data_IF_429182858381
#
_entry.id   IF_429182858381
#
_cell.length_a   1.000
_cell.length_b   1.000
_cell.length_c   1.000
_cell.angle_alpha   90.00
_cell.angle_beta   90.00
_cell.angle_gamma   90.00
#
_symmetry.space_group_name_H-M   'P 1'
#
loop_
_entity.id
_entity.type
_entity.pdbx_description
1 polymer ?
#
# COMPACT_ATOMS: atom_id res chain seq x y z
N UNK A 1 -5.69 12.54 15.82
CA UNK A 1 -5.29 11.59 14.91
C UNK A 1 -4.27 12.08 14.40
N UNK A 2 -2.90 12.34 14.66
CA UNK A 2 -2.14 12.75 13.59
C UNK A 2 -1.91 11.99 12.49
N UNK A 3 -2.01 11.48 11.18
CA UNK A 3 -1.42 10.84 9.81
C UNK A 3 0.30 11.77 9.39
N UNK A 4 0.60 11.06 9.00
CA UNK A 4 1.81 10.87 8.16
C UNK A 4 1.46 10.38 6.45
N UNK A 5 1.29 11.28 5.63
CA UNK A 5 0.90 10.70 4.28
C UNK A 5 2.30 10.37 3.68
N UNK A 6 2.18 9.28 2.98
CA UNK A 6 3.94 9.49 2.06
C UNK A 6 3.19 9.88 0.67
N UNK A 7 3.58 10.83 -0.22
CA UNK A 7 3.34 10.92 -1.29
C UNK A 7 3.37 10.20 -2.48
N UNK A 8 2.46 9.65 -3.41
CA UNK A 8 2.72 9.10 -4.51
C UNK A 8 4.10 9.05 -5.28
N UNK A 9 4.81 9.78 -5.16
CA UNK A 9 6.28 10.34 -5.92
C UNK A 9 7.62 9.92 -4.68
N UNK A 10 7.27 9.45 -3.42
CA UNK A 10 8.00 8.89 -2.47
C UNK A 10 7.72 7.16 -2.13
N UNK A 11 6.85 6.85 -2.93
CA UNK A 11 6.53 5.20 -3.27
C UNK A 11 7.52 4.64 -4.30
N UNK A 12 8.07 3.71 -4.32
CA UNK A 12 8.85 2.72 -5.14
C UNK A 12 7.37 1.90 -5.93
N UNK A 13 6.91 2.73 -7.11
CA UNK A 13 6.47 1.11 -7.81
C UNK A 13 6.55 1.44 -8.70
N UNK A 14 6.38 -0.56 -9.47
CA UNK A 14 7.06 -0.75 -10.13
C UNK A 14 6.90 -0.24 -11.84
N UNK A 15 7.70 0.15 -12.93
CA UNK A 15 7.49 0.85 -13.84
C UNK A 15 6.69 2.08 -13.95
N UNK A 16 6.66 3.05 -12.88
CA UNK A 16 6.25 4.36 -12.68
C UNK A 16 6.73 5.26 -13.64
N UNK A 17 7.84 5.39 -13.87
CA UNK A 17 8.58 6.14 -14.66
C UNK A 17 8.00 5.89 -16.32
N UNK A 18 7.53 4.92 -16.49
CA UNK A 18 6.94 4.03 -17.76
C UNK A 18 5.67 4.93 -18.27
N UNK A 19 5.48 5.66 -19.06
CA UNK A 19 4.68 6.38 -19.80
C UNK A 19 2.94 5.99 -20.21
N UNK A 20 4.04 4.41 -20.78
CA UNK A 20 3.03 3.14 -21.36
C UNK A 20 1.97 2.99 -20.62
N UNK A 21 2.57 2.67 -19.30
CA UNK A 21 2.27 2.23 -17.91
C UNK A 21 1.64 3.07 -17.22
N UNK A 22 2.27 3.97 -16.91
CA UNK A 22 1.34 4.96 -15.85
C UNK A 22 1.93 6.20 -16.27
N UNK A 23 0.78 7.15 -15.65
CA UNK A 23 0.60 8.60 -15.90
C UNK A 23 0.45 9.12 -14.64
N UNK A 24 1.76 10.47 -14.23
CA UNK A 24 1.08 11.48 -13.08
C UNK A 24 0.10 12.42 -13.39
N UNK A 25 -0.96 13.06 -12.40
CA UNK A 25 -2.09 13.75 -12.34
C UNK A 25 -2.12 14.60 -11.56
N UNK A 26 -2.17 16.00 -11.57
CA UNK A 26 -2.57 16.76 -10.00
C UNK A 26 -3.53 16.63 -10.15
N UNK A 27 -4.58 16.46 -8.57
CA UNK A 27 -5.78 16.41 -8.37
C UNK A 27 -6.22 17.26 -7.30
N UNK A 28 -5.17 18.25 -6.84
CA UNK A 28 -5.10 19.15 -5.83
C UNK A 28 -3.26 19.92 -6.14
N UNK A 29 -3.89 21.24 -6.01
CA UNK A 29 -2.35 22.00 -6.22
C UNK A 29 -1.24 21.45 -6.47
N UNK A 30 -1.07 20.78 -4.93
CA UNK A 30 0.14 19.94 -3.94
C UNK A 30 -0.06 18.69 -4.04
N UNK A 31 -1.21 18.21 -4.69
CA UNK A 31 -0.69 16.55 -4.53
C UNK A 31 -0.69 15.73 -6.26
N UNK A 32 0.07 15.31 -6.46
CA UNK A 32 -0.05 14.68 -7.38
C UNK A 32 0.02 12.63 -7.00
N UNK A 33 -0.53 12.36 -8.16
CA UNK A 33 -1.19 10.78 -7.78
C UNK A 33 -0.37 9.75 -8.85
N UNK A 34 0.07 8.44 -8.69
CA UNK A 34 0.10 7.55 -10.02
C UNK A 34 -1.48 6.70 -10.88
N UNK A 35 -1.69 7.11 -11.74
CA UNK A 35 -2.98 6.54 -12.45
C UNK A 35 -2.07 5.59 -13.25
N UNK A 36 -2.26 4.22 -12.64
CA UNK A 36 -2.03 3.06 -13.78
C UNK A 36 -3.06 2.80 -15.04
N UNK A 37 -2.47 2.70 -16.12
CA UNK A 37 -3.44 2.08 -17.32
C UNK A 37 -3.48 1.05 -17.69
N UNK A 38 -2.03 0.10 -17.64
CA UNK A 38 -2.19 -1.46 -17.77
C UNK A 38 -0.66 -1.42 -17.59
N UNK A 39 -0.81 -2.76 -16.78
CA UNK A 39 0.11 -3.45 -16.36
C UNK A 39 0.40 -4.81 -16.05
N UNK A 40 1.18 -6.07 -16.30
CA UNK A 40 0.96 -7.22 -16.38
C UNK A 40 0.95 -7.54 -14.53
N UNK A 41 1.44 -6.97 -13.83
CA UNK A 41 1.24 -7.18 -12.33
C UNK A 41 1.43 -5.76 -11.48
N UNK A 42 1.09 -5.56 -10.24
CA UNK A 42 1.35 -4.65 -9.86
C UNK A 42 1.87 -4.80 -8.50
N UNK A 43 3.09 -3.79 -7.81
CA UNK A 43 3.97 -3.93 -6.81
C UNK A 43 4.34 -2.72 -6.31
N UNK A 44 3.68 -2.19 -5.18
CA UNK A 44 4.18 -0.80 -4.65
C UNK A 44 5.14 -1.18 -3.43
N UNK A 45 5.65 -0.15 -3.44
CA UNK A 45 7.21 -0.44 -1.53
C UNK A 45 6.09 1.49 -1.32
N UNK A 46 6.07 1.81 0.30
CA UNK A 46 6.62 2.68 0.89
C UNK A 46 7.79 2.27 1.78
N UNK A 47 8.71 3.14 2.27
CA UNK A 47 9.23 2.87 3.48
C UNK A 47 9.06 4.44 4.69
N UNK A 48 9.43 4.19 5.69
CA UNK A 48 9.35 5.26 6.64
C UNK A 48 10.21 4.93 7.88
N UNK A 49 11.23 5.99 7.91
CA UNK A 49 11.84 6.13 9.39
C UNK A 49 11.53 6.38 11.00
N UNK A 50 11.29 5.33 11.53
CA UNK A 50 10.98 5.23 12.65
C UNK A 50 10.76 7.01 13.72
N UNK A 51 12.20 7.43 13.56
CA UNK A 51 12.30 8.22 14.16
C UNK A 51 11.64 9.59 13.46
N UNK A 52 11.29 9.41 12.22
CA UNK A 52 9.67 10.76 11.79
C UNK A 52 8.34 10.37 12.09
N UNK A 53 8.08 9.59 13.29
CA UNK A 53 7.05 9.07 13.71
C UNK A 53 7.19 9.17 15.59
N UNK A 54 6.14 9.16 16.22
CA UNK A 54 5.97 9.49 17.79
C UNK A 54 6.59 8.34 18.13
N UNK A 55 7.39 7.97 18.79
CA UNK A 55 7.95 6.45 19.96
C UNK A 55 6.71 6.13 20.50
N UNK A 56 7.01 5.34 20.69
CA UNK A 56 5.36 4.20 22.05
C UNK A 56 4.61 4.38 21.16
N UNK A 57 3.97 4.07 20.18
CA UNK A 57 2.95 4.57 19.53
C UNK A 57 3.03 3.80 18.42
N UNK A 58 1.43 3.10 18.17
CA UNK A 58 1.12 1.88 17.35
C UNK A 58 0.72 3.17 16.66
N UNK A 59 1.02 2.24 15.12
CA UNK A 59 0.39 2.74 13.67
C UNK A 59 0.12 1.69 12.51
N UNK A 60 -1.29 1.94 12.41
CA UNK A 60 -1.82 1.34 11.55
C UNK A 60 -1.71 2.21 9.63
N UNK A 61 -0.66 1.08 9.06
CA UNK A 61 -0.43 1.74 7.75
C UNK A 61 -1.52 1.16 6.13
N UNK A 62 -2.08 2.39 5.65
CA UNK A 62 -3.12 2.37 4.99
C UNK A 62 -2.47 2.80 3.26
N UNK A 63 -2.59 2.32 2.32
CA UNK A 63 -2.73 2.10 1.12
C UNK A 63 -4.17 3.37 0.39
N UNK A 64 -4.21 4.72 0.29
CA UNK A 64 -5.19 5.29 -0.42
C UNK A 64 -5.10 5.48 -2.16
N UNK A 65 -6.35 4.72 -2.30
CA UNK A 65 -6.23 5.05 -4.07
C UNK A 65 -7.77 5.35 -4.40
N UNK A 66 -7.80 5.23 -5.62
CA UNK A 66 -8.80 5.84 -6.68
C UNK A 66 -9.19 4.62 -7.25
N UNK A 67 -10.24 3.87 -7.96
CA UNK A 67 -10.58 2.56 -9.10
C UNK A 67 -11.40 3.37 -9.98
N UNK A 68 -10.80 3.28 -11.46
CA UNK A 68 -12.37 3.55 -12.29
C UNK A 68 -13.21 2.55 -12.40
N UNK A 69 -14.02 3.19 -13.17
CA UNK A 69 -15.60 2.36 -13.39
C UNK A 69 -15.34 0.95 -13.51
N UNK A 70 -14.67 0.27 -13.91
CA UNK A 70 -14.49 -0.86 -14.20
C UNK A 70 -12.96 -1.58 -14.25
N UNK A 71 -12.39 -1.56 -13.47
CA UNK A 71 -10.90 -1.88 -13.05
C UNK A 71 -10.85 -3.34 -13.28
N UNK A 72 -10.26 -3.78 -14.00
CA UNK A 72 -9.26 -4.79 -14.49
C UNK A 72 -8.09 -5.71 -13.94
N UNK A 73 -7.96 -6.52 -13.68
CA UNK A 73 -6.75 -7.17 -13.23
C UNK A 73 -6.39 -7.14 -12.19
N UNK A 74 -6.91 -6.21 -11.22
CA UNK A 74 -7.03 -5.74 -9.35
C UNK A 74 -7.42 -6.37 -8.81
N UNK A 75 -7.56 -8.01 -8.39
CA UNK A 75 -8.66 -8.63 -7.77
C UNK A 75 -8.11 -8.70 -6.12
N UNK A 76 -6.86 -9.20 -6.12
CA UNK A 76 -5.72 -9.92 -5.26
C UNK A 76 -4.55 -9.36 -4.90
N UNK A 77 -4.45 -9.15 -3.41
CA UNK A 77 -2.59 -8.83 -3.50
C UNK A 77 -2.65 -9.21 -2.83
N UNK A 78 -1.39 -9.23 -2.04
CA UNK A 78 -0.78 -9.56 -0.52
C UNK A 78 0.11 -8.04 -0.12
N UNK A 79 -0.57 -7.50 1.11
CA UNK A 79 -0.11 -6.65 1.88
C UNK A 79 0.80 -7.15 2.87
N UNK A 80 1.97 -6.38 2.91
CA UNK A 80 3.11 -7.16 4.15
C UNK A 80 3.94 -5.69 4.36
N UNK A 81 3.63 -5.61 5.61
CA UNK A 81 4.98 -4.73 6.42
C UNK A 81 5.98 -5.37 7.76
N UNK A 82 6.98 -4.66 7.63
CA UNK A 82 8.23 -5.10 7.67
C UNK A 82 9.29 -3.75 8.51
N UNK A 83 9.72 -4.63 9.73
CA UNK A 83 10.87 -3.84 10.17
C UNK A 83 12.02 -3.93 9.30
N UNK A 84 13.27 -3.41 8.53
CA UNK A 84 13.93 -3.93 7.44
C UNK A 84 15.26 -4.31 8.02
N UNK A 85 15.82 -3.31 9.20
CA UNK A 85 16.56 -4.45 10.25
C UNK A 85 16.54 -5.66 11.20
N UNK A 86 14.67 -5.97 10.65
CA UNK A 86 14.89 -7.31 11.12
C UNK A 86 14.85 -8.69 10.58
N UNK A 87 14.80 -8.54 9.22
CA UNK A 87 15.13 -9.40 7.92
C UNK A 87 15.81 -10.07 7.97
N UNK A 88 16.31 -11.55 8.61
CA UNK A 88 16.93 -12.49 8.06
C UNK A 88 16.69 -12.44 6.45
N UNK A 89 18.05 -12.43 5.22
CA UNK A 89 17.80 -12.70 4.36
C UNK A 89 16.87 -13.62 3.45
N UNK A 90 16.39 -14.53 4.21
CA UNK A 90 15.98 -15.53 3.64
C UNK A 90 13.92 -15.65 4.04
N UNK A 91 13.83 -14.20 5.11
CA UNK A 91 13.02 -14.74 6.09
C UNK A 91 11.26 -14.61 4.73
N UNK A 92 10.77 -15.74 4.59
CA UNK A 92 9.56 -15.37 3.91
C UNK A 92 8.84 -14.16 4.42
N UNK A 93 7.95 -13.37 3.27
CA UNK A 93 7.85 -12.18 4.01
C UNK A 93 6.24 -12.74 4.15
N UNK A 94 5.81 -12.37 5.48
CA UNK A 94 4.45 -12.88 5.80
C UNK A 94 4.10 -11.59 5.84
N UNK A 95 2.52 -11.90 4.65
CA UNK A 95 1.48 -11.36 4.02
C UNK A 95 0.10 -11.44 4.61
N UNK A 96 -0.32 -10.32 4.58
CA UNK A 96 -1.66 -10.51 4.36
C UNK A 96 -2.85 -10.34 2.90
N UNK A 97 -3.75 -11.34 2.62
CA UNK A 97 -4.57 -11.31 1.53
C UNK A 97 -5.51 -10.08 1.69
N UNK A 98 -5.52 -9.03 0.82
CA UNK A 98 -6.15 -7.98 0.17
C UNK A 98 -7.00 -8.14 -0.99
N UNK A 99 -8.10 -7.04 -1.09
CA UNK A 99 -8.48 -7.45 -1.84
C UNK A 99 -8.88 -5.63 -2.33
N UNK A 100 -8.75 -5.33 -3.88
CA UNK A 100 -8.23 -3.93 -4.08
C UNK A 100 -9.45 -3.42 -4.86
N UNK A 101 -10.13 -4.59 -5.61
CA UNK A 101 -11.52 -3.62 -6.50
C UNK A 101 -12.85 -4.73 -5.97
N UNK A 102 -12.73 -5.31 -4.91
CA UNK A 102 -13.64 -6.34 -4.52
C UNK A 102 -14.17 -6.01 -3.25
N UNK A 103 -15.52 -5.98 -2.83
CA UNK A 103 -16.09 -5.27 -1.69
C UNK A 103 -16.68 -6.82 -0.95
N UNK A 104 -16.57 -6.80 0.30
CA UNK A 104 -16.98 -7.89 1.05
C UNK A 104 -18.16 -7.83 1.10
N UNK A 105 -18.71 -9.22 0.06
CA UNK A 105 -20.23 -9.14 0.24
C UNK A 105 -20.42 -10.15 1.19
N UNK A 106 -19.99 -11.65 1.34
CA UNK A 106 -20.17 -12.23 2.53
C UNK A 106 -19.78 -12.22 3.61
N UNK A 107 -20.56 -12.66 4.53
CA UNK A 107 -19.91 -13.23 6.12
C UNK A 107 -19.40 -14.37 6.21
N UNK A 108 -17.71 -14.00 6.56
CA UNK A 108 -16.84 -15.02 6.67
C UNK A 108 -15.31 -15.34 5.22
N UNK A 109 -15.85 -13.89 4.23
CA UNK A 109 -14.35 -14.22 3.62
C UNK A 109 -13.70 -13.85 4.45
N UNK A 110 -12.33 -14.00 3.81
CA UNK A 110 -11.15 -14.08 4.71
C UNK A 110 -10.12 -12.58 3.47
N UNK A 111 -9.67 -12.27 4.56
CA UNK A 111 -8.48 -11.18 3.92
C UNK A 111 -9.41 -9.54 4.26
N UNK A 112 -8.61 -8.81 3.86
CA UNK A 112 -9.08 -7.46 3.66
C UNK A 112 -9.71 -7.01 2.92
N UNK A 113 -10.53 -5.51 3.19
CA UNK A 113 -11.28 -4.90 2.09
C UNK A 113 -10.87 -3.92 2.44
N UNK A 114 -11.32 -2.76 0.76
CA UNK A 114 -11.16 -1.17 1.07
C UNK A 114 -12.34 -0.84 1.52
N UNK A 115 -12.20 0.23 2.58
CA UNK A 115 -13.12 1.10 2.93
C UNK A 115 -12.92 2.65 2.15
N UNK A 116 -14.35 2.59 1.62
CA UNK A 116 -14.68 3.99 1.42
C UNK A 116 -14.46 5.25 2.38
N UNK A 117 -13.66 5.96 2.09
CA UNK A 117 -13.62 6.69 2.99
C UNK A 117 -14.40 8.38 2.56
N UNK A 118 -14.49 9.60 3.50
CA UNK A 118 -15.75 10.37 2.97
C UNK A 118 -14.79 11.20 2.22
N UNK A 119 -13.74 11.83 1.98
CA UNK A 119 -13.12 12.37 0.51
C UNK A 119 -13.79 11.52 -0.33
N UNK A 120 -14.19 10.48 -0.64
CA UNK A 120 -14.60 9.56 -1.53
C UNK A 120 -12.97 8.68 -2.21
N UNK A 121 -12.12 8.47 -1.44
CA UNK A 121 -11.08 7.93 -1.80
C UNK A 121 -11.11 6.67 -1.11
N UNK A 122 -11.03 5.38 -1.62
CA UNK A 122 -10.63 4.03 -0.56
C UNK A 122 -10.00 4.09 0.19
N UNK A 123 -9.56 3.55 0.82
CA UNK A 123 -8.02 2.49 1.82
C UNK A 123 -7.99 1.58 2.52
N UNK A 124 -6.84 0.98 2.31
CA UNK A 124 -6.92 -0.61 2.69
C UNK A 124 -5.66 -0.70 3.64
N UNK A 125 -5.69 -1.43 4.57
CA UNK A 125 -5.19 -1.44 5.54
C UNK A 125 -3.57 -2.38 5.20
N UNK A 126 -2.52 -1.96 5.12
CA UNK A 126 -1.47 -2.84 4.72
C UNK A 126 -0.96 -3.49 5.46
N UNK A 127 -0.66 -2.80 7.06
CA UNK A 127 -0.12 -3.66 8.56
C UNK A 127 -0.32 -3.02 9.48
N UNK A 128 0.34 -2.71 10.59
CA UNK A 128 0.27 -2.24 11.60
C UNK A 128 1.90 -2.59 12.45
N UNK A 129 2.06 -1.54 13.62
CA UNK A 129 3.25 -1.99 13.71
C UNK A 129 3.19 -0.93 15.25
N UNK A 130 3.84 -1.49 16.02
CA UNK A 130 4.40 -0.70 17.51
C UNK A 130 5.76 -0.20 16.80
N UNK A 131 5.85 1.32 17.24
CA UNK A 131 7.44 2.16 17.42
C UNK A 131 7.55 2.26 18.38
N UNK A 132 8.50 1.12 18.54
CA UNK A 132 9.41 0.68 19.98
C UNK A 132 11.16 1.40 19.42
N UNK A 133 11.29 1.20 18.76
CA UNK A 133 12.86 0.99 17.99
C UNK A 133 13.44 2.47 18.09
N UNK A 134 13.36 3.70 19.08
CA UNK A 134 13.71 4.42 18.58
C UNK A 134 14.61 5.76 17.58
N UNK A 135 15.53 6.11 17.17
CA UNK A 135 15.75 6.38 16.46
C UNK A 135 16.03 5.89 15.16
N UNK A 136 16.20 4.55 15.16
CA UNK A 136 16.98 3.73 13.98
C UNK A 136 16.25 2.70 13.10
N UNK A 137 15.05 2.82 13.28
CA UNK A 137 14.39 1.71 12.94
C UNK A 137 13.55 2.43 11.53
N UNK A 138 13.74 1.42 10.69
CA UNK A 138 13.10 1.46 9.15
C UNK A 138 11.56 0.64 8.54
N UNK A 139 10.54 0.92 8.44
CA UNK A 139 9.20 0.15 8.33
C UNK A 139 9.45 0.24 7.13
N UNK A 140 9.04 -1.32 6.32
CA UNK A 140 9.03 -0.69 4.63
C UNK A 140 7.51 -1.76 4.53
N UNK A 141 6.91 -1.39 3.87
CA UNK A 141 5.62 -1.81 3.63
C UNK A 141 5.37 -1.68 2.12
N UNK A 142 4.49 -2.86 1.84
CA UNK A 142 4.28 -3.40 0.48
C UNK A 142 2.84 -3.83 -0.01
N UNK A 143 2.43 -4.05 -1.25
CA UNK A 143 1.39 -4.30 -1.77
C UNK A 143 2.23 -4.75 -3.26
N UNK A 144 1.55 -6.59 -3.06
CA UNK A 144 2.01 -6.99 -4.49
C UNK A 144 0.96 -7.44 -4.96
N UNK A 145 0.85 -7.58 -6.15
CA UNK A 145 -0.30 -8.50 -6.56
C UNK A 145 -0.09 -9.91 -6.81
N UNK A 146 -0.60 -10.70 -6.97
CA UNK A 146 -0.45 -12.45 -7.08
C UNK A 146 -0.47 -12.67 -8.21
N UNK A 147 0.31 -12.64 -8.73
CA UNK A 147 0.50 -13.42 -10.75
C UNK A 147 0.06 -15.31 -10.50
N UNK A 148 -0.80 -15.37 -10.09
CA UNK A 148 -1.29 -16.99 -10.37
C UNK A 148 -1.01 -17.41 -11.62
N UNK A 149 -0.14 -18.17 -11.96
CA UNK A 149 0.65 -19.01 -12.84
C UNK A 149 -0.14 -20.12 -13.39
N UNK A 150 -1.07 -20.07 -13.91
CA UNK A 150 -2.22 -20.81 -14.49
C UNK A 150 -1.45 -21.63 -15.14
#
# INVERSE_FOLDING_TARGET
>A
MQGQWIAARDLTITWVNNPQFWTWKTVDPNIEVAELRSVNWLDIYGKIETKNLIQTTSYAVYLVFKLTDNPRGLERSIASLRFVKEVAKDARIEGTTVFISKKKELPGELGRFPHLRSDGWLEIKLGEFFNNLGDDGEVEMRLMEIVLIS
#
